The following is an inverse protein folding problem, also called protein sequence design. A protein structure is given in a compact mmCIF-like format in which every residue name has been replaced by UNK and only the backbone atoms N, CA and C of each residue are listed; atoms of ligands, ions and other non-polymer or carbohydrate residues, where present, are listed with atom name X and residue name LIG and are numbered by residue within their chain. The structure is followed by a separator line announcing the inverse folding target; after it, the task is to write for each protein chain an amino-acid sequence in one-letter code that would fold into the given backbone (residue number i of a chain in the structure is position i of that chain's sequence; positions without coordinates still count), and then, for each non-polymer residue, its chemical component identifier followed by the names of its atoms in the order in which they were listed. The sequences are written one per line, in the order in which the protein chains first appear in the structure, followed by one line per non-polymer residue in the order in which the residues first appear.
data_IF_043781529813
#
_entry.id   IF_043781529813
#
_cell.length_a   1.000
_cell.length_b   1.000
_cell.length_c   1.000
_cell.angle_alpha   90.00
_cell.angle_beta   90.00
_cell.angle_gamma   90.00
#
_symmetry.space_group_name_H-M   'P 1'
#
loop_
_entity.id
_entity.type
_entity.pdbx_description
1 polymer ?
#
# COMPACT_ATOMS: atom_id res chain seq x y z
N UNK A 1 1.71 18.66 -4.75
CA UNK A 1 2.34 18.22 -3.96
C UNK A 1 1.38 16.69 -3.97
N UNK A 2 2.15 15.89 -3.62
CA UNK A 2 1.95 14.83 -3.15
C UNK A 2 1.51 14.14 -1.66
N UNK A 3 0.61 13.56 -1.13
CA UNK A 3 0.13 13.13 -0.05
C UNK A 3 1.57 12.76 1.19
N UNK A 4 2.14 11.98 1.04
CA UNK A 4 3.66 11.58 1.02
C UNK A 4 4.66 12.42 1.40
N UNK A 5 4.40 13.34 -0.10
CA UNK A 5 5.52 14.53 -0.28
C UNK A 5 5.06 15.65 1.55
N UNK A 6 3.72 15.97 1.53
CA UNK A 6 3.71 16.92 2.23
C UNK A 6 3.97 16.43 3.91
N UNK A 7 3.47 14.95 4.50
CA UNK A 7 3.94 14.58 5.61
C UNK A 7 5.42 14.82 5.63
N UNK A 8 6.04 14.10 4.78
CA UNK A 8 7.20 13.56 4.79
C UNK A 8 8.48 14.91 4.88
N UNK A 9 7.92 15.91 3.86
CA UNK A 9 9.00 17.07 4.07
C UNK A 9 8.45 18.29 4.89
N UNK A 10 7.42 18.40 5.72
CA UNK A 10 7.54 19.37 6.57
C UNK A 10 6.16 18.89 8.08
N UNK A 11 5.67 18.40 7.75
CA UNK A 11 4.76 17.49 8.94
C UNK A 11 4.83 16.55 9.45
N UNK A 12 5.87 15.73 9.12
CA UNK A 12 5.91 14.34 10.03
C UNK A 12 5.34 14.56 11.59
N UNK A 13 5.75 15.24 12.70
CA UNK A 13 5.52 15.24 13.68
C UNK A 13 4.03 15.29 13.70
N UNK A 14 3.33 16.05 13.30
CA UNK A 14 1.70 16.28 13.35
C UNK A 14 1.29 15.19 13.07
N UNK A 15 1.35 14.68 11.39
CA UNK A 15 1.15 13.68 11.05
C UNK A 15 1.36 12.18 12.11
N UNK A 16 2.44 12.05 12.61
CA UNK A 16 2.90 10.93 13.68
C UNK A 16 1.81 11.51 15.05
N UNK A 17 1.26 12.77 15.34
CA UNK A 17 0.53 12.97 16.76
C UNK A 17 -1.36 12.53 16.06
N UNK A 18 -1.46 12.96 14.91
CA UNK A 18 -2.74 12.46 14.23
C UNK A 18 -2.81 10.74 14.24
N UNK A 19 -1.87 10.34 13.57
CA UNK A 19 -2.12 8.85 13.22
C UNK A 19 -2.19 8.33 14.80
N UNK A 20 -1.37 8.64 15.69
CA UNK A 20 -1.27 7.73 16.90
C UNK A 20 -2.69 8.29 18.02
N UNK A 21 -2.95 9.28 17.75
CA UNK A 21 -4.53 9.91 18.17
C UNK A 21 -5.72 8.57 17.89
N UNK A 22 -5.49 8.28 16.52
CA UNK A 22 -6.66 7.82 15.93
C UNK A 22 -6.27 6.35 15.89
N UNK A 23 -5.06 5.51 16.04
CA UNK A 23 -5.15 4.40 16.30
C UNK A 23 -4.70 3.78 17.63
N UNK A 24 -5.25 4.90 18.62
CA UNK A 24 -4.52 4.59 20.30
C UNK A 24 -3.21 4.01 20.52
N UNK A 25 -2.80 4.84 19.84
CA UNK A 25 -0.93 4.29 20.24
C UNK A 25 -0.15 5.49 20.49
N UNK A 26 0.69 4.99 21.29
CA UNK A 26 2.00 5.56 21.95
C UNK A 26 2.85 6.72 20.20
N UNK A 27 2.63 7.82 20.78
CA UNK A 27 3.43 8.33 19.49
C UNK A 27 4.64 8.22 19.28
N UNK A 28 5.71 7.50 20.49
CA UNK A 28 6.72 6.72 20.27
C UNK A 28 6.72 5.63 19.40
N UNK A 29 5.65 4.99 19.74
CA UNK A 29 5.42 3.42 18.65
C UNK A 29 5.16 3.70 16.98
N UNK A 30 4.03 4.79 17.05
CA UNK A 30 3.67 5.11 15.86
C UNK A 30 4.88 5.58 14.87
N UNK A 31 5.73 6.50 15.22
CA UNK A 31 7.21 6.60 14.80
C UNK A 31 8.07 5.53 14.45
N UNK A 32 8.57 5.08 15.48
CA UNK A 32 9.10 4.02 15.22
C UNK A 32 8.55 2.78 14.26
N UNK A 33 7.25 2.77 13.75
CA UNK A 33 6.35 1.98 12.84
C UNK A 33 6.82 2.58 11.52
N UNK A 34 6.58 4.10 11.89
CA UNK A 34 6.68 4.52 10.10
C UNK A 34 8.50 4.40 9.71
N UNK A 35 9.45 4.78 10.54
CA UNK A 35 10.20 4.94 10.33
C UNK A 35 11.67 3.44 9.94
N UNK A 36 10.60 2.10 9.88
CA UNK A 36 11.05 0.74 9.20
C UNK A 36 9.81 0.58 8.25
N UNK A 37 8.51 1.18 7.93
CA UNK A 37 8.03 1.21 6.56
C UNK A 37 7.95 1.37 5.68
N UNK A 38 8.38 0.76 4.35
CA UNK A 38 8.70 0.97 2.91
C UNK A 38 7.42 1.96 2.66
N UNK A 39 7.51 3.23 2.32
CA UNK A 39 6.22 4.11 1.50
C UNK A 39 6.47 5.03 0.65
N UNK A 40 6.75 4.10 -0.52
CA UNK A 40 6.73 4.60 -1.96
C UNK A 40 5.85 5.72 -2.50
N UNK A 41 6.76 6.91 -2.95
CA UNK A 41 6.02 7.80 -3.35
C UNK A 41 4.67 7.25 -4.83
N UNK A 42 4.19 8.69 -5.13
CA UNK A 42 3.12 8.02 -6.17
C UNK A 42 4.09 7.25 -7.08
N UNK A 43 4.97 7.48 -7.63
CA UNK A 43 5.64 7.03 -9.04
C UNK A 43 6.35 5.29 -8.67
N UNK A 44 6.90 5.40 -7.11
CA UNK A 44 7.26 4.06 -6.66
C UNK A 44 5.43 2.98 -6.66
N UNK A 45 4.45 3.64 -5.64
CA UNK A 45 3.11 3.00 -6.04
C UNK A 45 3.25 2.42 -7.33
N UNK A 46 2.85 3.12 -8.62
CA UNK A 46 2.60 3.02 -9.45
C UNK A 46 3.19 1.60 -10.44
N UNK A 47 4.75 2.11 -10.05
CA UNK A 47 5.30 0.73 -10.45
C UNK A 47 5.01 -0.71 -9.78
N UNK A 48 5.34 -0.36 -8.74
CA UNK A 48 4.75 -1.36 -7.71
C UNK A 48 3.72 -1.91 -8.38
N UNK A 49 2.57 -0.83 -8.51
CA UNK A 49 1.35 -1.78 -9.36
C UNK A 49 1.57 -2.08 -10.57
N UNK A 50 2.10 -1.87 -11.64
CA UNK A 50 2.72 -2.77 -13.02
C UNK A 50 3.27 -3.64 -13.36
N UNK A 51 4.07 -4.19 -12.42
CA UNK A 51 5.25 -5.02 -12.38
C UNK A 51 5.17 -6.85 -11.60
N UNK A 52 3.97 -7.06 -12.48
CA UNK A 52 3.36 -8.27 -12.28
C UNK A 52 4.21 -9.54 -11.80
N UNK A 53 6.01 -9.20 -12.14
CA UNK A 53 7.30 -10.22 -11.76
C UNK A 53 8.00 -9.55 -10.49
N UNK A 54 7.61 -8.14 -10.42
CA UNK A 54 8.10 -7.75 -9.01
C UNK A 54 7.39 -8.11 -7.58
N UNK A 55 7.95 -8.84 -6.70
CA UNK A 55 7.49 -9.20 -5.20
C UNK A 55 6.82 -8.60 -4.79
N UNK A 56 6.88 -6.93 -4.47
CA UNK A 56 6.34 -6.19 -3.87
C UNK A 56 5.13 -5.44 -4.58
N UNK A 57 4.83 -5.85 -5.92
CA UNK A 57 3.51 -5.78 -6.86
C UNK A 57 2.28 -6.26 -6.24
N UNK A 58 1.47 -5.33 -6.20
CA UNK A 58 -0.03 -6.10 -5.42
C UNK A 58 -0.71 -6.88 -6.02
N UNK A 59 -0.24 -7.12 -8.20
CA UNK A 59 -0.53 -8.43 -8.71
C UNK A 59 0.10 -9.88 -8.14
N UNK A 60 1.52 -9.53 -7.79
CA UNK A 60 1.98 -10.66 -7.59
C UNK A 60 1.88 -10.89 -5.94
N UNK A 61 1.98 -10.27 -4.92
CA UNK A 61 1.36 -10.36 -3.65
C UNK A 61 -0.06 -10.89 -3.47
N UNK A 62 -0.60 -9.92 -4.19
CA UNK A 62 -2.05 -10.41 -4.18
C UNK A 62 -2.62 -11.90 -4.59
N UNK A 63 -1.23 -12.30 -5.74
CA UNK A 63 -1.67 -13.79 -6.25
C UNK A 63 -1.42 -14.53 -5.14
N UNK A 64 -0.21 -14.36 -4.29
CA UNK A 64 0.10 -15.54 -3.25
C UNK A 64 -0.54 -15.54 -2.10
N UNK A 65 -1.25 -14.27 -1.73
CA UNK A 65 -2.32 -14.65 -0.70
C UNK A 65 -3.25 -15.25 -1.18
N UNK A 66 -3.95 -15.08 -2.40
CA UNK A 66 -5.07 -15.85 -2.80
C UNK A 66 -4.87 -17.11 -3.10
N UNK A 67 -3.48 -17.68 -3.57
CA UNK A 67 -3.40 -19.14 -3.65
C UNK A 67 -3.21 -19.39 -2.31
N UNK A 68 -2.47 -18.57 -1.24
CA UNK A 68 -2.30 -19.24 0.55
C UNK A 68 -3.77 -19.92 0.88
N UNK A 69 -4.39 -18.83 0.94
CA UNK A 69 -6.19 -19.02 1.40
C UNK A 69 -7.05 -20.04 0.25
N UNK A 70 -6.77 -19.89 -0.90
CA UNK A 70 -7.60 -20.98 -1.37
C UNK A 70 -7.03 -22.36 -1.45
N UNK A 71 -5.78 -22.47 -1.10
CA UNK A 71 -4.99 -23.73 -0.78
C UNK A 71 -5.55 -24.51 0.59
N UNK A 72 -5.98 -23.51 1.51
CA UNK A 72 -6.19 -23.65 2.84
C UNK A 72 -7.83 -24.14 2.45
N UNK A 73 -8.59 -23.73 1.75
CA UNK A 73 -10.04 -23.99 2.04
C UNK A 73 -10.23 -23.37 2.45
N UNK A 74 -9.83 -21.89 2.76
CA UNK A 74 -10.79 -20.49 3.44
C UNK A 74 -11.06 -19.53 2.51
N UNK A 75 -10.88 -19.67 0.76
CA UNK A 75 -11.65 -19.62 -0.22
C UNK A 75 -12.78 -20.18 -0.94
N UNK A 76 -13.68 -19.95 -1.29
CA UNK A 76 -14.06 -20.96 -2.10
C UNK A 76 -14.07 -20.74 -3.50
N UNK A 77 -13.57 -19.91 -4.35
CA UNK A 77 -13.30 -19.85 -5.40
C UNK A 77 -11.85 -18.71 -5.58
N UNK A 78 -11.38 -18.98 -6.42
CA UNK A 78 -10.26 -18.66 -7.25
C UNK A 78 -10.34 -16.83 -7.58
N UNK A 79 -9.56 -15.82 -6.60
CA UNK A 79 -10.56 -14.48 -7.03
C UNK A 79 -9.18 -13.76 -7.77
N UNK A 80 -9.88 -13.50 -9.01
CA UNK A 80 -9.52 -12.82 -9.87
C UNK A 80 -9.28 -11.47 -9.35
N UNK A 81 -8.03 -11.13 -8.95
CA UNK A 81 -7.38 -9.81 -8.86
C UNK A 81 -7.46 -8.74 -10.18
N UNK A 82 -7.01 -9.00 -11.18
CA UNK A 82 -7.42 -8.26 -12.53
C UNK A 82 -8.84 -7.40 -12.46
N UNK A 83 -9.71 -7.95 -11.90
CA UNK A 83 -10.86 -7.57 -12.23
C UNK A 83 -11.68 -6.33 -10.65
N UNK A 84 -10.81 -6.65 -10.18
CA UNK A 84 -11.03 -5.91 -8.46
C UNK A 84 -9.98 -4.47 -8.58
N UNK A 85 -8.43 -4.43 -9.36
CA UNK A 85 -7.99 -3.48 -9.19
C UNK A 85 -8.65 -2.80 -10.88
N UNK A 86 -9.34 -1.61 -10.63
CA UNK A 86 -9.82 -1.23 -11.80
C UNK A 86 -8.75 -0.35 -12.70
N UNK A 87 -8.33 -0.77 -14.11
CA UNK A 87 -7.02 -0.51 -14.88
C UNK A 87 -7.25 0.75 -14.85
N UNK A 88 -8.45 1.56 -14.98
CA UNK A 88 -8.65 2.72 -15.12
C UNK A 88 -8.00 3.76 -14.24
N UNK A 89 -8.28 3.42 -12.71
CA UNK A 89 -7.88 3.97 -11.90
C UNK A 89 -5.86 3.96 -12.08
N UNK A 90 -5.42 3.29 -12.10
CA UNK A 90 -3.86 3.00 -12.91
C UNK A 90 -3.49 3.86 -13.79
N UNK A 91 -4.38 4.03 -15.22
CA UNK A 91 -3.77 4.78 -16.38
C UNK A 91 -4.55 6.38 -16.25
N UNK A 92 -5.28 6.52 -15.27
CA UNK A 92 -5.45 8.19 -15.01
C UNK A 92 -4.50 8.81 -13.95
N UNK A 93 -3.61 8.05 -13.47
CA UNK A 93 -2.89 7.96 -12.16
C UNK A 93 -1.22 8.37 -13.03
N UNK A 94 -1.09 7.93 -13.94
CA UNK A 94 0.27 8.28 -14.84
C UNK A 94 0.25 8.95 -15.97
N UNK A 95 -0.97 10.12 -16.36
CA UNK A 95 -1.43 10.70 -17.37
C UNK A 95 -1.19 12.15 -16.50
N UNK A 96 -0.67 12.13 -15.37
CA UNK A 96 -0.60 13.35 -14.66
C UNK A 96 0.49 13.59 -14.05
#
# INVERSE_FOLDING_TARGET
MEANQFVYSENMDEAIKIMAKVEKMPEKEMRYALDVLYQPDLKGQLKGMQDSNDLKSLYRSGRIIVDFYFKKGQLSEFINLDSIIDPQFINKLNNH
#
